data_IF_600593779260
#
_entry.id   IF_600593779260
#
_cell.length_a   1.000
_cell.length_b   1.000
_cell.length_c   1.000
_cell.angle_alpha   90.00
_cell.angle_beta   90.00
_cell.angle_gamma   90.00
#
_symmetry.space_group_name_H-M   'P 1'
#
loop_
_entity.id
_entity.type
_entity.pdbx_description
1 polymer ?
#
# COMPACT_ATOMS: atom_id res chain seq x y z
N UNK A 1 -59.45 22.88 -10.28
CA UNK A 1 -57.98 22.43 -10.31
C UNK A 1 -57.17 23.19 -11.48
N UNK A 2 -56.65 24.15 -11.38
CA UNK A 2 -55.65 24.52 -12.87
C UNK A 2 -54.70 23.63 -13.50
N UNK A 3 -54.57 23.12 -14.71
CA UNK A 3 -54.32 22.28 -15.30
C UNK A 3 -52.85 23.10 -15.94
N UNK A 4 -52.86 24.62 -15.48
CA UNK A 4 -51.75 25.36 -15.54
C UNK A 4 -50.70 25.46 -14.83
N UNK A 5 -51.10 24.95 -13.37
CA UNK A 5 -50.20 25.68 -12.56
C UNK A 5 -48.95 24.29 -12.60
N UNK A 6 -49.91 23.10 -13.06
CA UNK A 6 -49.03 21.58 -13.31
C UNK A 6 -47.96 22.03 -14.39
N UNK A 7 -48.54 22.65 -15.70
CA UNK A 7 -47.20 22.41 -17.19
C UNK A 7 -46.48 23.57 -16.29
N UNK A 8 -46.60 24.39 -15.79
CA UNK A 8 -45.58 25.31 -14.92
C UNK A 8 -44.24 24.75 -14.20
N UNK A 9 -44.79 23.82 -13.31
CA UNK A 9 -43.93 23.09 -12.44
C UNK A 9 -43.20 21.69 -13.40
N UNK A 10 -43.90 21.18 -13.92
CA UNK A 10 -43.20 20.12 -15.24
C UNK A 10 -42.71 21.23 -15.63
N UNK A 11 -42.59 22.15 -16.44
CA UNK A 11 -41.31 23.11 -17.04
C UNK A 11 -40.22 23.63 -16.18
N UNK A 12 -40.85 23.73 -14.97
CA UNK A 12 -39.50 24.31 -13.82
C UNK A 12 -38.68 22.82 -13.79
N UNK A 13 -39.38 21.94 -13.18
CA UNK A 13 -38.73 20.39 -13.34
C UNK A 13 -37.85 20.13 -14.27
N UNK A 14 -38.42 19.90 -15.21
CA UNK A 14 -37.72 19.58 -16.85
C UNK A 14 -36.66 20.56 -16.91
N UNK A 15 -36.85 21.85 -16.64
CA UNK A 15 -35.61 22.80 -16.97
C UNK A 15 -34.28 22.87 -15.47
N UNK A 16 -34.63 22.68 -14.40
CA UNK A 16 -33.80 22.16 -13.20
C UNK A 16 -33.46 20.43 -13.94
N UNK A 17 -33.84 19.74 -14.14
CA UNK A 17 -32.80 18.63 -14.11
C UNK A 17 -31.96 18.42 -15.69
N UNK A 18 -32.80 19.15 -17.19
CA UNK A 18 -32.18 19.48 -17.57
C UNK A 18 -30.67 20.30 -17.33
N UNK A 19 -30.64 21.21 -16.70
CA UNK A 19 -29.49 22.24 -15.91
C UNK A 19 -28.47 21.07 -15.40
N UNK A 20 -29.44 19.92 -14.24
CA UNK A 20 -28.77 19.49 -13.46
C UNK A 20 -28.16 18.42 -14.36
N UNK A 21 -28.15 17.82 -15.63
CA UNK A 21 -27.96 17.01 -16.33
C UNK A 21 -26.60 17.89 -16.92
N UNK A 22 -26.16 19.20 -17.27
CA UNK A 22 -25.54 20.01 -17.77
C UNK A 22 -24.42 20.11 -16.49
N UNK A 23 -24.89 20.26 -15.62
CA UNK A 23 -24.17 20.64 -14.24
C UNK A 23 -23.49 19.19 -13.65
N UNK A 24 -24.05 18.38 -14.31
CA UNK A 24 -23.37 17.00 -13.94
C UNK A 24 -22.40 16.50 -14.95
N UNK A 25 -22.61 16.73 -15.97
CA UNK A 25 -21.78 16.96 -17.38
C UNK A 25 -20.23 17.58 -16.99
N UNK A 26 -20.34 19.24 -16.85
CA UNK A 26 -19.76 19.79 -16.66
C UNK A 26 -18.82 19.37 -15.28
N UNK A 27 -19.78 19.15 -14.16
CA UNK A 27 -18.62 18.12 -13.41
C UNK A 27 -17.65 16.93 -13.56
N UNK A 28 -18.20 15.96 -14.46
CA UNK A 28 -17.61 15.29 -15.12
C UNK A 28 -16.66 15.47 -15.64
N UNK A 29 -16.78 16.27 -16.14
CA UNK A 29 -14.86 17.19 -16.86
C UNK A 29 -14.45 18.09 -16.65
N UNK A 30 -14.31 18.18 -15.37
CA UNK A 30 -13.67 18.94 -14.19
C UNK A 30 -12.93 18.23 -13.35
N UNK A 31 -11.53 18.09 -13.16
CA UNK A 31 -10.66 17.94 -12.39
C UNK A 31 -10.88 17.67 -11.20
N UNK A 32 -11.93 17.76 -10.47
CA UNK A 32 -12.26 17.57 -8.81
C UNK A 32 -14.12 17.58 -8.95
N UNK A 33 -14.61 17.31 -10.16
CA UNK A 33 -16.17 16.67 -10.46
C UNK A 33 -16.33 15.59 -10.14
N UNK A 34 -15.76 14.82 -10.13
CA UNK A 34 -15.39 13.43 -9.53
C UNK A 34 -15.49 13.43 -8.16
N UNK A 35 -15.33 13.72 -7.57
CA UNK A 35 -15.02 14.23 -6.13
C UNK A 35 -16.34 14.99 -5.46
N UNK A 36 -16.78 15.82 -6.24
CA UNK A 36 -17.47 16.54 -5.61
C UNK A 36 -19.28 16.03 -5.71
N UNK A 37 -19.15 14.55 -6.79
CA UNK A 37 -20.31 14.01 -6.79
C UNK A 37 -20.06 12.85 -6.01
N UNK A 38 -19.07 12.64 -5.64
CA UNK A 38 -18.84 11.54 -4.72
C UNK A 38 -18.81 11.98 -3.45
N UNK A 39 -18.75 13.06 -3.22
CA UNK A 39 -19.40 13.99 -1.86
C UNK A 39 -20.56 13.69 -1.65
N UNK A 40 -21.68 14.48 -2.65
CA UNK A 40 -23.00 14.19 -2.63
C UNK A 40 -23.28 13.48 -2.58
N UNK A 41 -23.16 12.35 -3.27
CA UNK A 41 -23.68 10.99 -3.21
C UNK A 41 -23.44 10.70 -1.57
N UNK A 42 -22.40 10.61 -1.45
CA UNK A 42 -22.23 10.34 0.37
C UNK A 42 -22.96 10.75 1.53
N UNK A 43 -23.01 12.29 0.93
CA UNK A 43 -23.99 13.46 1.54
C UNK A 43 -25.49 12.96 2.05
N UNK A 44 -26.06 12.22 0.95
CA UNK A 44 -27.33 12.31 0.18
C UNK A 44 -27.90 10.33 0.98
N UNK A 45 -26.48 9.81 1.01
CA UNK A 45 -26.82 8.35 1.30
C UNK A 45 -26.41 8.33 3.09
N UNK A 46 -25.96 9.16 3.56
CA UNK A 46 -25.75 9.37 5.22
C UNK A 46 -27.41 10.39 5.76
N UNK A 47 -27.64 11.07 4.97
CA UNK A 47 -28.54 12.61 5.22
C UNK A 47 -30.43 11.22 5.39
N UNK A 48 -29.89 9.82 4.49
CA UNK A 48 -31.30 9.45 4.49
C UNK A 48 -31.28 8.53 5.57
N UNK A 49 -30.13 7.90 6.10
CA UNK A 49 -30.23 7.61 7.85
C UNK A 49 -30.29 7.56 8.72
N UNK A 50 -29.24 8.96 8.95
CA UNK A 50 -29.06 9.48 10.05
C UNK A 50 -29.26 10.84 10.11
N UNK A 51 -29.95 11.85 8.97
CA UNK A 51 -30.63 12.83 8.81
C UNK A 51 -29.16 14.18 8.40
N UNK A 52 -29.41 15.02 7.49
CA UNK A 52 -28.61 16.26 7.32
C UNK A 52 -28.00 16.47 7.92
N UNK A 53 -28.37 16.98 8.72
CA UNK A 53 -27.07 17.53 9.68
C UNK A 53 -26.05 16.91 10.15
N UNK A 54 -26.31 15.50 10.55
CA UNK A 54 -25.17 14.12 10.75
C UNK A 54 -24.31 14.03 9.85
N UNK A 55 -25.07 13.65 8.57
CA UNK A 55 -24.12 13.47 7.38
C UNK A 55 -23.15 14.67 6.85
N UNK A 56 -23.52 16.27 7.20
CA UNK A 56 -22.66 16.69 6.85
C UNK A 56 -21.62 16.99 8.01
N UNK A 57 -22.05 16.47 9.19
CA UNK A 57 -21.26 16.36 10.40
C UNK A 57 -20.13 15.45 10.01
N UNK A 58 -20.25 14.27 9.69
CA UNK A 58 -19.48 13.15 9.31
C UNK A 58 -18.35 13.32 8.11
N UNK A 59 -19.50 14.15 7.26
CA UNK A 59 -18.38 14.50 6.29
C UNK A 59 -17.64 15.71 6.23
N UNK A 60 -17.71 16.18 7.74
CA UNK A 60 -16.17 17.58 7.75
C UNK A 60 -16.01 16.43 8.07
N UNK A 61 -15.57 15.76 9.23
CA UNK A 61 -14.43 14.65 9.70
C UNK A 61 -13.45 13.91 8.20
N UNK A 62 -14.72 13.24 7.67
CA UNK A 62 -13.95 12.68 6.75
C UNK A 62 -13.35 13.38 5.68
N UNK A 63 -13.93 14.48 5.57
CA UNK A 63 -12.78 15.82 4.64
C UNK A 63 -11.87 16.11 5.22
N UNK A 64 -11.10 16.38 6.38
CA UNK A 64 -10.76 17.16 6.93
C UNK A 64 -9.44 16.53 7.14
N UNK A 65 -9.44 15.26 7.77
CA UNK A 65 -9.11 13.94 7.85
C UNK A 65 -8.39 13.26 6.62
N UNK A 66 -9.44 13.41 5.53
CA UNK A 66 -8.31 13.20 3.50
C UNK A 66 -7.65 14.55 3.54
N UNK A 67 -8.15 15.57 3.85
CA UNK A 67 -7.21 16.67 3.75
C UNK A 67 -5.69 16.41 4.33
N UNK A 68 -5.79 16.29 5.08
CA UNK A 68 -4.63 15.97 6.20
C UNK A 68 -3.59 15.15 5.22
N UNK A 69 -4.27 13.85 4.73
CA UNK A 69 -3.41 13.15 3.87
C UNK A 69 -2.59 13.63 2.63
N UNK A 70 -3.95 14.55 1.85
CA UNK A 70 -3.12 15.37 0.60
C UNK A 70 -1.94 16.16 1.00
N UNK A 71 -2.64 17.39 2.55
CA UNK A 71 -1.90 18.10 2.05
C UNK A 71 0.11 17.15 3.00
N UNK A 72 0.21 16.30 3.33
CA UNK A 72 1.53 15.42 3.91
C UNK A 72 2.18 15.06 2.30
N UNK A 73 0.76 14.10 1.84
CA UNK A 73 1.45 14.17 0.10
C UNK A 73 2.16 15.02 -0.44
N UNK A 74 1.49 16.65 -0.56
CA UNK A 74 1.94 17.20 -1.22
C UNK A 74 3.47 17.85 -0.98
N UNK A 75 3.37 17.97 0.27
CA UNK A 75 4.53 18.17 0.87
C UNK A 75 5.65 17.36 0.70
N UNK A 76 5.46 16.03 1.11
CA UNK A 76 6.71 14.84 0.46
C UNK A 76 6.45 15.09 -1.20
N UNK A 77 6.09 15.77 -1.99
CA UNK A 77 6.33 15.95 -3.34
C UNK A 77 5.63 15.02 -4.42
N UNK A 78 4.85 14.00 -3.59
CA UNK A 78 3.89 13.25 -4.62
C UNK A 78 2.17 13.73 -5.47
N UNK A 79 2.89 13.04 -6.54
CA UNK A 79 1.67 13.00 -7.23
C UNK A 79 0.45 12.61 -6.67
N UNK A 80 -0.53 13.39 -6.74
CA UNK A 80 -2.10 13.13 -6.15
C UNK A 80 -2.82 12.94 -7.34
N UNK A 81 -3.94 12.23 -7.25
CA UNK A 81 -5.12 12.21 -8.01
C UNK A 81 -6.31 13.02 -7.31
N UNK A 82 -7.25 13.02 -7.72
CA UNK A 82 -8.45 13.03 -7.41
C UNK A 82 -8.74 12.83 -6.12
N UNK A 83 -9.84 13.10 -5.12
CA UNK A 83 -9.96 12.24 -3.99
C UNK A 83 -11.64 11.84 -4.27
N UNK A 84 -11.73 10.53 -4.01
CA UNK A 84 -12.98 9.88 -4.22
C UNK A 84 -13.80 9.31 -3.08
N UNK A 85 -15.04 9.98 -2.27
CA UNK A 85 -15.42 9.80 -1.69
C UNK A 85 -16.61 8.64 -1.69
N UNK A 86 -15.96 7.56 -0.94
CA UNK A 86 -17.00 6.29 -0.86
C UNK A 86 -17.54 6.46 0.01
N UNK A 87 -18.97 5.94 0.68
CA UNK A 87 -19.66 5.87 1.93
C UNK A 87 -19.36 5.16 2.64
N UNK A 88 -19.48 4.99 4.00
CA UNK A 88 -18.50 4.13 5.07
C UNK A 88 -17.07 3.75 4.71
N UNK A 89 -16.67 4.39 3.71
CA UNK A 89 -15.32 4.21 3.82
C UNK A 89 -13.84 5.20 3.57
N UNK A 90 -14.77 6.15 3.64
CA UNK A 90 -14.60 7.63 3.42
C UNK A 90 -13.64 8.27 2.25
N UNK A 91 -12.68 8.75 2.34
CA UNK A 91 -12.47 9.41 1.19
C UNK A 91 -11.21 8.46 0.43
N UNK A 92 -10.97 8.38 -0.45
CA UNK A 92 -9.69 7.68 -1.31
C UNK A 92 -8.96 8.60 -2.41
N UNK A 93 -7.96 9.06 -2.01
CA UNK A 93 -6.77 9.47 -2.32
C UNK A 93 -5.90 8.85 -3.52
N UNK A 94 -6.37 8.66 -5.03
CA UNK A 94 -5.14 7.97 -5.70
C UNK A 94 -3.85 8.88 -5.31
N UNK A 95 -2.92 7.93 -4.60
CA UNK A 95 -1.32 8.36 -5.45
C UNK A 95 -1.09 7.71 -6.12
N UNK A 96 -0.49 8.19 -7.08
CA UNK A 96 0.34 7.79 -8.13
C UNK A 96 1.60 7.50 -8.36
N UNK A 97 2.49 7.66 -7.41
CA UNK A 97 3.95 7.40 -7.00
C UNK A 97 3.77 6.30 -5.34
N UNK A 98 5.17 5.17 -6.16
CA UNK A 98 5.35 4.75 -5.06
C UNK A 98 5.96 5.14 -3.60
N UNK A 99 5.64 4.43 -2.63
CA UNK A 99 6.17 4.65 -1.63
C UNK A 99 7.68 4.16 -1.59
N UNK A 100 8.58 5.56 -0.98
CA UNK A 100 10.09 4.79 -1.41
C UNK A 100 10.72 5.11 0.02
N UNK A 101 10.15 4.97 1.18
CA UNK A 101 10.68 4.55 2.22
C UNK A 101 9.58 5.08 3.31
N UNK A 102 9.08 3.40 4.33
CA UNK A 102 7.99 3.66 5.44
C UNK A 102 8.70 5.01 6.30
N UNK A 103 9.71 6.02 6.34
CA UNK A 103 9.77 7.26 6.74
C UNK A 103 8.20 8.12 5.76
N UNK A 104 8.75 7.94 4.84
CA UNK A 104 7.55 9.03 4.39
C UNK A 104 5.58 8.23 4.19
N UNK A 105 6.26 7.09 3.76
CA UNK A 105 4.84 6.63 4.48
C UNK A 105 4.15 6.94 5.64
N UNK A 106 5.18 6.74 7.03
CA UNK A 106 4.25 7.16 8.34
C UNK A 106 4.12 8.83 8.40
N UNK A 107 4.85 9.85 7.47
CA UNK A 107 4.92 11.04 7.57
C UNK A 107 3.06 11.51 6.96
N UNK A 108 2.81 10.82 5.76
CA UNK A 108 1.86 10.61 4.86
C UNK A 108 0.66 9.94 5.69
N UNK A 109 0.45 9.05 6.09
CA UNK A 109 -0.19 8.56 7.26
C UNK A 109 -0.98 9.35 8.31
N UNK A 110 0.49 10.16 9.13
CA UNK A 110 -0.35 11.23 9.94
C UNK A 110 -0.77 11.91 9.69
N UNK A 111 -0.75 12.51 8.53
CA UNK A 111 -1.42 13.64 7.62
C UNK A 111 -3.06 13.51 8.64
N UNK A 112 -3.62 12.40 8.11
CA UNK A 112 -5.15 12.16 8.53
C UNK A 112 -5.16 12.41 9.91
N UNK A 113 -4.88 11.86 10.56
CA UNK A 113 -5.30 11.82 12.10
C UNK A 113 -4.68 12.84 12.99
N UNK A 114 -3.57 13.62 12.47
CA UNK A 114 -3.49 15.23 12.73
C UNK A 114 -4.16 16.45 12.45
N UNK A 115 -4.57 16.62 11.35
CA UNK A 115 -5.78 17.48 10.63
C UNK A 115 -7.24 16.92 11.22
N UNK A 116 -7.58 15.61 11.41
CA UNK A 116 -8.69 15.25 12.12
C UNK A 116 -8.50 15.81 13.42
N UNK A 117 -7.87 15.76 14.72
CA UNK A 117 -7.57 16.28 15.42
C UNK A 117 -7.92 17.77 15.62
N UNK A 118 -7.49 18.71 14.85
CA UNK A 118 -7.75 19.96 14.51
C UNK A 118 -9.06 20.11 14.17
N UNK A 119 -9.53 19.09 13.32
CA UNK A 119 -10.93 19.06 12.92
C UNK A 119 -11.94 18.97 14.44
N UNK A 120 -11.41 19.08 15.52
CA UNK A 120 -12.01 19.06 16.81
C UNK A 120 -12.01 20.09 17.17
N UNK A 121 -11.55 21.29 17.22
CA UNK A 121 -11.59 22.56 17.86
C UNK A 121 -12.70 23.21 17.32
N UNK A 122 -12.97 23.28 16.43
CA UNK A 122 -14.22 24.03 16.06
C UNK A 122 -15.66 23.92 16.26
N UNK A 123 -15.74 22.09 17.00
CA UNK A 123 -16.43 21.12 16.95
C UNK A 123 -16.89 22.12 19.23
N UNK A 124 -15.69 21.83 19.35
CA UNK A 124 -15.77 22.00 21.05
C UNK A 124 -15.92 23.74 20.96
N UNK A 125 -15.63 24.68 20.35
CA UNK A 125 -16.00 26.09 20.89
C UNK A 125 -17.61 26.09 20.23
N UNK A 126 -17.95 25.48 18.98
CA UNK A 126 -19.32 25.39 18.64
C UNK A 126 -20.12 24.76 19.98
N UNK A 127 -19.86 23.33 20.92
CA UNK A 127 -20.34 23.44 21.74
C UNK A 127 -20.32 24.25 22.98
N UNK A 128 -19.45 24.58 23.22
CA UNK A 128 -19.35 25.65 24.38
C UNK A 128 -20.17 26.95 24.15
N UNK A 129 -20.15 27.90 23.01
CA UNK A 129 -20.78 28.79 22.98
C UNK A 129 -22.57 28.52 22.77
N UNK A 130 -22.60 27.52 21.86
CA UNK A 130 -24.22 26.97 21.57
C UNK A 130 -25.44 26.27 22.65
N UNK A 131 -24.17 25.31 23.76
CA UNK A 131 -24.71 24.27 24.24
C UNK A 131 -26.16 23.43 23.78
N UNK A 132 -24.95 23.15 22.32
CA UNK A 132 -26.30 22.15 21.54
C UNK A 132 -25.60 21.02 21.20
N UNK A 133 -25.77 19.77 21.75
CA UNK A 133 -25.03 18.50 22.10
C UNK A 133 -24.79 17.54 20.61
N UNK A 134 -25.35 18.01 19.40
CA UNK A 134 -24.73 17.93 18.44
C UNK A 134 -23.55 18.45 17.49
N UNK A 135 -23.03 19.58 18.18
CA UNK A 135 -21.84 19.78 18.68
C UNK A 135 -20.58 18.58 19.17
N UNK A 136 -21.25 18.46 20.39
CA UNK A 136 -20.35 17.13 21.02
C UNK A 136 -20.67 15.74 20.47
N UNK A 137 -21.83 15.38 19.68
CA UNK A 137 -21.99 14.21 19.33
C UNK A 137 -20.82 14.16 18.26
N UNK A 138 -20.77 14.94 17.56
CA UNK A 138 -19.56 15.08 16.22
C UNK A 138 -18.40 14.97 16.56
N UNK A 139 -18.20 15.81 17.48
CA UNK A 139 -16.57 15.91 18.31
C UNK A 139 -16.44 14.32 18.94
N UNK A 140 -17.18 13.58 19.55
CA UNK A 140 -17.00 12.40 20.24
C UNK A 140 -16.81 11.09 18.92
N UNK A 141 -17.55 11.39 17.54
CA UNK A 141 -17.42 10.53 16.27
C UNK A 141 -16.02 10.86 16.23
N UNK A 142 -15.75 12.58 15.60
CA UNK A 142 -14.24 12.56 15.08
C UNK A 142 -13.31 12.10 16.01
N UNK A 143 -13.22 12.39 17.66
CA UNK A 143 -12.31 11.04 18.34
C UNK A 143 -12.24 10.30 17.69
N UNK A 144 -13.53 9.21 18.03
CA UNK A 144 -13.72 7.69 17.46
C UNK A 144 -13.06 7.95 16.44
N UNK A 145 -13.21 8.46 15.30
CA UNK A 145 -12.78 8.14 13.94
C UNK A 145 -11.37 7.94 13.51
N UNK A 146 -10.54 9.28 13.95
CA UNK A 146 -9.19 9.24 14.39
C UNK A 146 -8.58 7.99 14.99
N UNK A 147 -9.37 8.20 16.55
CA UNK A 147 -8.86 6.85 17.36
C UNK A 147 -8.81 5.55 16.44
N UNK A 148 -9.89 5.18 15.67
CA UNK A 148 -10.14 4.09 14.71
C UNK A 148 -9.11 3.63 13.65
N UNK A 149 -8.87 4.72 13.38
CA UNK A 149 -7.70 5.14 12.33
C UNK A 149 -6.50 4.80 12.59
N UNK A 150 -5.93 5.05 13.84
CA UNK A 150 -5.01 5.20 14.66
C UNK A 150 -4.54 3.63 14.88
N UNK A 151 -5.83 2.53 14.74
CA UNK A 151 -5.49 0.93 15.30
C UNK A 151 -4.16 0.59 14.61
N UNK A 152 -3.12 -0.12 14.98
CA UNK A 152 -2.18 -1.13 14.54
C UNK A 152 -2.65 -1.97 13.66
N UNK A 153 -3.68 -1.70 12.44
CA UNK A 153 -4.14 -2.73 11.64
C UNK A 153 -3.98 -1.81 10.19
N UNK A 154 -2.94 -2.76 9.73
CA UNK A 154 -3.39 -2.60 7.84
C UNK A 154 -4.64 -2.82 7.26
N UNK A 155 -5.31 -2.05 6.35
CA UNK A 155 -5.63 -0.42 5.65
C UNK A 155 -5.19 0.43 6.31
N UNK A 156 -5.52 0.57 8.00
CA UNK A 156 -5.44 1.77 8.45
C UNK A 156 -4.19 2.47 9.10
N UNK A 157 -4.62 4.00 9.26
CA UNK A 157 -3.68 4.85 9.26
C UNK A 157 -2.26 4.08 10.49
N UNK A 158 -2.97 4.03 11.32
CA UNK A 158 -1.56 3.41 12.45
C UNK A 158 -1.12 2.26 11.90
N UNK A 159 -1.63 1.59 11.34
CA UNK A 159 -0.43 0.26 10.61
C UNK A 159 0.40 0.77 9.35
N UNK A 160 -0.06 1.51 8.90
CA UNK A 160 1.11 2.53 7.76
C UNK A 160 1.60 3.48 8.51
N UNK A 161 1.50 4.14 9.72
CA UNK A 161 2.72 4.71 10.50
C UNK A 161 3.39 3.94 11.23
N UNK A 162 3.20 2.72 11.98
CA UNK A 162 4.13 1.81 12.46
C UNK A 162 5.00 0.98 11.26
N UNK A 163 4.46 1.31 10.03
CA UNK A 163 5.14 0.45 9.22
C UNK A 163 6.87 0.00 9.64
N UNK A 164 7.38 1.16 9.59
CA UNK A 164 8.36 1.13 9.61
C UNK A 164 9.26 0.55 11.34
N UNK A 165 8.30 0.56 12.08
CA UNK A 165 8.40 0.36 13.43
C UNK A 165 8.84 -1.57 13.54
N UNK A 166 9.65 -2.02 14.74
CA UNK A 166 9.75 -3.60 15.22
C UNK A 166 8.29 -4.10 15.29
N UNK A 167 8.36 -5.67 14.67
CA UNK A 167 7.61 -6.25 15.15
C UNK A 167 7.12 -6.40 16.26
N UNK A 168 7.63 -6.49 17.38
CA UNK A 168 6.89 -6.14 18.79
C UNK A 168 6.22 -5.19 19.31
N UNK A 169 6.08 -3.81 18.48
CA UNK A 169 5.39 -3.29 18.43
C UNK A 169 4.16 -3.32 17.97
N UNK A 170 3.84 -3.87 16.96
CA UNK A 170 2.73 -4.30 16.34
C UNK A 170 2.35 -5.74 16.97
N UNK A 171 3.06 -6.08 17.55
CA UNK A 171 2.37 -7.69 18.50
C UNK A 171 1.54 -7.05 19.99
N UNK A 172 2.33 -6.27 20.63
CA UNK A 172 2.17 -5.05 21.79
C UNK A 172 0.55 -4.33 21.39
N UNK A 173 0.47 -3.56 19.87
CA UNK A 173 -0.34 -2.70 19.54
C UNK A 173 -1.63 -3.70 19.48
N UNK A 174 -1.35 -5.09 19.20
CA UNK A 174 -2.36 -5.85 18.47
C UNK A 174 -2.92 -6.84 20.26
N UNK A 175 -2.30 -6.86 21.01
CA UNK A 175 -2.34 -7.66 22.48
C UNK A 175 -3.22 -6.53 22.72
N UNK A 176 -2.88 -5.38 22.86
CA UNK A 176 -3.47 -4.69 23.70
C UNK A 176 -5.52 -3.84 23.02
N UNK A 177 -5.20 -3.97 22.06
CA UNK A 177 -6.62 -4.10 20.96
C UNK A 177 -7.53 -5.53 21.54
N UNK A 178 -6.78 -6.51 21.65
CA UNK A 178 -7.31 -7.90 21.67
C UNK A 178 -8.17 -7.28 23.40
N UNK A 179 -7.30 -7.36 24.23
CA UNK A 179 -7.15 -7.23 25.45
C UNK A 179 -8.57 -6.45 25.58
N UNK A 180 -8.47 -4.58 25.22
CA UNK A 180 -9.70 -3.97 25.04
C UNK A 180 -11.02 -4.67 24.46
N UNK A 181 -11.05 -5.31 23.54
CA UNK A 181 -11.96 -5.89 22.66
C UNK A 181 -12.64 -6.75 23.28
N UNK A 182 -12.00 -7.55 24.25
CA UNK A 182 -12.46 -8.52 25.27
C UNK A 182 -13.22 -7.57 26.66
N UNK A 183 -12.53 -6.86 27.21
CA UNK A 183 -12.91 -5.93 28.39
C UNK A 183 -14.25 -5.14 27.95
N UNK A 184 -14.18 -4.86 26.45
CA UNK A 184 -15.51 -4.32 26.68
C UNK A 184 -16.74 -4.86 25.24
N UNK A 185 -16.46 -6.38 25.69
CA UNK A 185 -17.11 -7.59 24.48
C UNK A 185 -17.82 -6.68 23.12
N UNK A 186 -16.49 -6.58 22.38
CA UNK A 186 -16.43 -5.92 21.34
C UNK A 186 -16.52 -6.96 19.99
N UNK A 187 -17.48 -7.65 19.73
CA UNK A 187 -17.05 -8.18 18.35
C UNK A 187 -15.89 -7.81 17.06
N UNK A 188 -16.25 -6.12 16.92
CA UNK A 188 -15.74 -5.59 16.22
C UNK A 188 -14.03 -5.33 16.31
N UNK A 189 -14.04 -4.98 17.37
CA UNK A 189 -12.43 -5.08 17.45
C UNK A 189 -11.53 -6.03 17.63
N UNK A 190 -12.61 -7.11 17.91
CA UNK A 190 -11.90 -8.45 17.92
C UNK A 190 -11.46 -8.94 16.47
N UNK A 191 -12.29 -9.24 15.83
CA UNK A 191 -12.04 -9.09 13.93
C UNK A 191 -11.26 -8.24 13.58
N UNK A 192 -11.50 -7.09 13.78
CA UNK A 192 -10.02 -6.06 13.22
C UNK A 192 -8.62 -6.93 14.02
N UNK A 193 -8.39 -7.03 14.82
CA UNK A 193 -7.06 -7.73 15.88
C UNK A 193 -7.04 -8.90 14.79
N UNK A 194 -7.95 -9.91 14.99
CA UNK A 194 -8.00 -10.93 14.14
C UNK A 194 -7.16 -11.20 12.81
N UNK A 195 -7.55 -9.85 11.85
CA UNK A 195 -7.29 -9.06 10.77
C UNK A 195 -5.88 -8.81 10.61
N UNK A 196 -5.59 -7.69 11.74
CA UNK A 196 -3.97 -7.33 11.77
C UNK A 196 -3.33 -8.47 12.12
N UNK A 197 -3.56 -9.79 12.90
CA UNK A 197 -2.82 -11.10 12.92
C UNK A 197 -2.62 -11.70 11.83
N UNK A 198 -3.33 -11.30 11.07
CA UNK A 198 -2.98 -12.11 9.63
C UNK A 198 -1.65 -11.21 9.02
N UNK A 199 -1.76 -9.76 9.23
CA UNK A 199 -0.81 -9.22 8.47
C UNK A 199 0.10 -9.17 9.36
N UNK A 200 0.79 -9.29 10.74
CA UNK A 200 1.53 -9.39 11.74
C UNK A 200 2.41 -11.27 11.08
N UNK A 201 1.45 -11.48 10.86
CA UNK A 201 1.85 -12.96 10.57
C UNK A 201 3.08 -13.39 9.34
N UNK A 202 1.96 -12.44 7.92
CA UNK A 202 2.60 -11.93 6.48
C UNK A 202 4.25 -12.08 6.82
N UNK A 203 3.86 -10.40 7.65
CA UNK A 203 5.10 -9.61 7.90
C UNK A 203 6.25 -11.28 8.61
N UNK A 204 5.69 -11.40 9.80
CA UNK A 204 7.06 -12.67 10.34
C UNK A 204 7.54 -13.44 9.11
N UNK A 205 6.84 -14.19 8.59
CA UNK A 205 6.96 -15.17 7.31
C UNK A 205 8.36 -14.41 6.41
N UNK A 206 7.83 -13.61 5.78
CA UNK A 206 8.59 -12.64 5.24
C UNK A 206 10.40 -12.79 5.32
N UNK A 207 10.06 -12.11 6.90
CA UNK A 207 11.26 -11.65 7.75
C UNK A 207 12.11 -12.95 7.74
N UNK A 208 11.33 -14.22 8.23
CA UNK A 208 12.09 -15.57 8.68
C UNK A 208 12.40 -16.14 6.63
N UNK A 209 11.97 -16.11 6.19
CA UNK A 209 11.90 -16.38 4.79
C UNK A 209 13.59 -15.95 4.15
N UNK A 210 13.92 -14.63 4.39
CA UNK A 210 14.88 -13.82 4.19
C UNK A 210 15.87 -13.91 4.63
N UNK A 211 15.79 -14.32 6.11
CA UNK A 211 16.74 -14.67 7.05
C UNK A 211 17.60 -16.15 7.13
N UNK A 212 16.45 -17.14 6.69
CA UNK A 212 17.06 -18.13 6.37
C UNK A 212 17.32 -19.10 4.46
N UNK A 213 16.99 -17.64 3.76
CA UNK A 213 17.67 -17.88 2.63
C UNK A 213 18.59 -16.46 2.24
N UNK A 214 19.15 -16.35 2.63
CA UNK A 214 19.82 -14.65 2.49
C UNK A 214 21.28 -15.47 1.56
N UNK A 215 21.91 -15.92 2.31
CA UNK A 215 22.39 -16.97 1.36
C UNK A 215 22.51 -17.03 -0.66
N UNK A 216 21.23 -18.18 -0.41
CA UNK A 216 20.91 -18.39 -1.57
C UNK A 216 20.33 -17.40 -2.63
N UNK A 217 19.68 -16.33 -1.99
CA UNK A 217 19.16 -15.10 -3.05
C UNK A 217 20.54 -14.56 -3.28
N UNK A 218 21.94 -14.08 -2.90
CA UNK A 218 23.13 -14.04 -3.01
C UNK A 218 23.60 -15.16 -4.28
N UNK A 219 23.43 -16.02 -4.11
CA UNK A 219 23.78 -16.94 -4.77
C UNK A 219 22.79 -16.94 -6.65
N UNK A 220 21.61 -17.04 -6.56
CA UNK A 220 20.46 -16.50 -7.14
C UNK A 220 20.97 -15.76 -8.05
N UNK A 221 21.17 -14.19 -7.43
CA UNK A 221 21.60 -13.23 -8.16
C UNK A 221 22.82 -13.48 -9.25
N UNK A 222 24.05 -13.61 -8.42
CA UNK A 222 24.97 -13.65 -8.59
C UNK A 222 24.99 -14.93 -10.16
N UNK A 223 24.65 -15.69 -10.07
CA UNK A 223 23.78 -17.18 -11.63
C UNK A 223 23.15 -16.36 -12.24
N UNK A 224 22.45 -15.67 -11.92
CA UNK A 224 21.50 -14.94 -12.86
C UNK A 224 22.05 -13.76 -13.47
N UNK A 225 22.93 -12.83 -12.86
CA UNK A 225 24.09 -12.50 -13.55
C UNK A 225 24.94 -12.96 -14.64
N UNK A 226 25.59 -13.91 -14.29
CA UNK A 226 26.48 -14.30 -14.61
C UNK A 226 25.80 -15.28 -16.39
N UNK A 227 24.34 -15.86 -15.87
CA UNK A 227 23.50 -16.35 -16.91
C UNK A 227 23.29 -15.22 -18.23
N UNK A 228 22.64 -13.82 -17.89
CA UNK A 228 22.67 -13.15 -18.45
C UNK A 228 23.97 -12.19 -19.08
N UNK A 229 24.69 -12.33 -18.83
CA UNK A 229 26.53 -12.02 -19.37
C UNK A 229 26.57 -13.06 -20.58
N UNK A 230 26.44 -14.30 -20.43
CA UNK A 230 26.68 -15.33 -21.30
C UNK A 230 25.57 -15.21 -22.16
N UNK A 231 24.49 -14.72 -22.18
CA UNK A 231 23.51 -14.45 -23.19
C UNK A 231 24.07 -13.51 -23.90
N UNK A 232 24.43 -12.70 -23.13
CA UNK A 232 24.89 -11.54 -24.51
C UNK A 232 25.82 -11.81 -25.06
N UNK A 233 26.95 -12.55 -24.59
CA UNK A 233 28.15 -12.72 -25.38
C UNK A 233 27.67 -13.84 -26.20
N UNK A 234 26.65 -14.53 -25.94
CA UNK A 234 26.34 -15.36 -27.41
C UNK A 234 25.45 -15.02 -28.38
N UNK A 235 24.46 -13.77 -27.99
CA UNK A 235 23.96 -12.69 -29.32
C UNK A 235 25.10 -11.65 -29.82
N UNK A 236 25.98 -11.15 -29.12
CA UNK A 236 27.20 -10.75 -29.69
C UNK A 236 28.24 -11.55 -31.10
N UNK A 237 28.48 -12.52 -30.13
CA UNK A 237 28.60 -13.51 -31.60
C UNK A 237 27.77 -13.59 -32.66
N UNK A 238 26.86 -14.36 -32.67
CA UNK A 238 25.90 -14.38 -33.85
C UNK A 238 25.80 -13.07 -34.24
N UNK A 239 25.57 -12.09 -33.92
CA UNK A 239 25.64 -10.65 -34.45
C UNK A 239 27.11 -10.11 -35.17
N UNK A 240 28.06 -10.84 -34.64
CA UNK A 240 29.50 -11.12 -35.49
C UNK A 240 29.63 -11.93 -36.60
N UNK A 241 29.26 -13.04 -36.44
CA UNK A 241 29.12 -14.13 -37.96
C UNK A 241 27.99 -13.61 -38.75
N UNK A 242 27.38 -12.96 -38.71
CA UNK A 242 26.37 -12.15 -39.79
C UNK A 242 26.68 -11.01 -40.66
N UNK A 243 27.78 -10.69 -40.56
CA UNK A 243 28.68 -9.79 -41.23
C UNK A 243 29.03 -10.53 -42.45
N UNK A 244 28.65 -10.41 -43.38
CA UNK A 244 29.34 -11.25 -44.83
C UNK A 244 30.63 -10.96 -45.03
N UNK A 245 31.63 -11.66 -45.07
CA UNK A 245 32.79 -12.04 -45.28
C UNK A 245 32.51 -12.55 -46.74
N UNK A 246 32.95 -12.23 -47.70
CA UNK A 246 33.24 -12.44 -49.20
C UNK A 246 34.34 -13.58 -49.15
N UNK A 247 34.36 -14.45 -49.19
CA UNK A 247 35.43 -15.35 -49.50
C UNK A 247 34.99 -17.12 -49.89
N UNK A 248 34.34 -17.21 -50.86
CA UNK A 248 34.26 -18.45 -51.26
C UNK A 248 35.27 -19.21 -50.84
N UNK A 249 35.06 -20.63 -50.19
CA UNK A 249 36.10 -21.27 -50.18
C UNK A 249 35.13 -22.76 -49.74
N UNK A 250 34.75 -23.71 -50.49
CA UNK A 250 33.96 -25.00 -50.19
C UNK A 250 35.22 -25.51 -49.36
N UNK A 251 34.34 -26.21 -48.20
CA UNK A 251 35.58 -27.43 -48.18
C UNK A 251 34.47 -28.52 -47.50
N UNK A 252 34.93 -29.77 -48.32
CA UNK A 252 33.73 -30.82 -47.90
C UNK A 252 33.26 -31.13 -46.66
N UNK A 253 31.91 -31.54 -45.91
CA UNK A 253 31.82 -32.04 -44.93
C UNK A 253 32.06 -33.27 -44.37
N UNK A 254 33.26 -33.61 -43.46
CA UNK A 254 32.94 -35.09 -42.85
C UNK A 254 31.64 -35.15 -41.92
N UNK A 255 31.03 -35.88 -41.98
CA UNK A 255 29.58 -36.05 -41.14
C UNK A 255 29.90 -36.97 -39.67
N UNK A 256 30.61 -36.05 -38.66
CA UNK A 256 30.66 -36.48 -37.23
C UNK A 256 30.38 -35.72 -36.82
N UNK A 257 29.46 -36.44 -35.88
CA UNK A 257 28.73 -35.75 -34.65
C UNK A 257 29.76 -35.36 -34.08
N UNK A 258 30.83 -34.22 -34.35
CA UNK A 258 31.68 -33.33 -33.10
C UNK A 258 30.88 -32.22 -32.28
N UNK A 259 30.60 -33.02 -30.72
CA UNK A 259 30.03 -32.06 -29.97
C UNK A 259 30.98 -30.92 -30.28
N UNK A 260 29.79 -29.72 -30.47
CA UNK A 260 30.32 -28.28 -31.16
C UNK A 260 30.27 -27.40 -29.48
N UNK A 261 31.60 -27.90 -29.54
CA UNK A 261 32.30 -27.06 -28.03
C UNK A 261 31.79 -25.71 -28.12
N UNK A 262 30.92 -25.50 -27.21
CA UNK A 262 30.34 -24.29 -26.76
C UNK A 262 31.47 -23.60 -25.79
N UNK A 263 32.48 -22.16 -26.10
CA UNK A 263 33.25 -21.74 -25.31
C UNK A 263 32.11 -21.29 -24.49
N UNK A 264 31.34 -20.86 -24.52
CA UNK A 264 30.41 -19.66 -23.62
C UNK A 264 29.87 -20.94 -22.79
N UNK A 265 29.30 -21.75 -23.34
CA UNK A 265 28.74 -22.37 -21.98
C UNK A 265 29.38 -23.65 -21.45
N UNK A 266 30.55 -23.86 -21.67
CA UNK A 266 31.32 -24.08 -20.64
C UNK A 266 32.03 -22.80 -20.00
N UNK A 267 32.79 -21.66 -20.27
CA UNK A 267 32.71 -20.66 -19.08
C UNK A 267 31.75 -20.32 -18.23
N UNK A 268 30.39 -20.63 -18.31
CA UNK A 268 29.44 -20.11 -17.92
C UNK A 268 29.48 -21.19 -16.85
N UNK A 269 29.56 -22.44 -17.36
CA UNK A 269 29.71 -23.99 -16.06
C UNK A 269 30.96 -23.58 -15.11
N UNK A 270 32.23 -22.90 -15.79
CA UNK A 270 33.29 -22.84 -14.46
C UNK A 270 32.73 -21.49 -13.52
N UNK A 271 32.04 -20.55 -14.23
CA UNK A 271 32.12 -19.81 -13.25
C UNK A 271 30.90 -20.06 -11.91
N UNK A 272 29.83 -21.15 -12.57
CA UNK A 272 29.18 -21.23 -11.86
C UNK A 272 29.34 -22.66 -10.38
N UNK A 273 30.22 -22.88 -11.07
CA UNK A 273 31.27 -24.45 -10.13
C UNK A 273 31.99 -23.48 -9.50
N UNK A 274 32.74 -22.25 -9.64
CA UNK A 274 33.51 -20.91 -8.99
C UNK A 274 32.45 -20.46 -7.75
N UNK A 275 31.28 -19.80 -8.05
CA UNK A 275 30.21 -19.37 -7.27
C UNK A 275 29.54 -20.62 -6.07
N UNK A 276 29.23 -21.26 -7.24
CA UNK A 276 29.12 -22.81 -5.51
C UNK A 276 30.17 -23.11 -4.78
N UNK A 277 31.37 -23.03 -5.19
CA UNK A 277 32.52 -22.88 -4.26
C UNK A 277 32.64 -22.42 -2.63
N UNK A 278 32.15 -20.91 -3.51
CA UNK A 278 32.54 -19.63 -2.59
C UNK A 278 30.70 -19.59 -1.97
N UNK A 279 29.97 -20.50 -2.08
CA UNK A 279 28.67 -19.98 -1.78
C UNK A 279 28.89 -20.57 -0.29
N UNK A 280 28.11 -20.23 0.94
CA UNK A 280 27.75 -21.33 2.16
C UNK A 280 27.11 -22.25 1.78
N UNK A 281 27.28 -23.06 3.03
CA UNK A 281 26.47 -24.41 3.26
C UNK A 281 25.29 -24.88 2.66
N UNK A 282 24.44 -23.59 3.18
CA UNK A 282 22.79 -23.56 3.32
C UNK A 282 22.64 -23.55 1.79
N UNK A 283 23.22 -22.78 0.89
CA UNK A 283 23.28 -22.05 -0.92
C UNK A 283 23.46 -23.38 -1.58
N UNK A 284 24.67 -24.22 -1.06
CA UNK A 284 25.30 -24.89 -1.85
C UNK A 284 24.38 -26.23 -2.53
N UNK A 285 23.13 -26.59 -1.75
CA UNK A 285 22.28 -27.38 -2.42
C UNK A 285 21.84 -26.44 -3.77
N UNK A 286 20.87 -25.61 -3.88
CA UNK A 286 20.50 -24.87 -4.65
C UNK A 286 21.45 -24.62 -5.50
N UNK A 287 22.81 -24.25 -5.56
CA UNK A 287 24.19 -23.97 -6.38
C UNK A 287 24.17 -25.36 -7.12
N UNK A 288 23.99 -26.75 -6.19
CA UNK A 288 24.31 -28.16 -7.27
C UNK A 288 23.10 -28.29 -8.29
N UNK A 289 22.12 -27.97 -7.81
CA UNK A 289 20.67 -28.03 -8.56
C UNK A 289 20.62 -27.53 -9.75
N UNK A 290 21.15 -25.82 -9.49
CA UNK A 290 21.56 -25.06 -10.82
C UNK A 290 22.39 -25.31 -11.42
N UNK A 291 23.64 -26.48 -11.15
CA UNK A 291 24.92 -26.83 -12.44
C UNK A 291 24.36 -28.34 -12.88
N UNK A 292 23.31 -28.72 -12.16
CA UNK A 292 22.25 -30.16 -12.53
C UNK A 292 21.65 -29.22 -14.13
N UNK A 293 20.82 -28.36 -13.74
CA UNK A 293 20.08 -28.04 -14.77
C UNK A 293 20.84 -27.47 -16.21
N UNK A 294 22.22 -26.44 -15.64
CA UNK A 294 22.73 -25.78 -16.74
C UNK A 294 23.41 -26.78 -17.69
N UNK A 295 23.73 -28.22 -16.82
CA UNK A 295 24.64 -29.25 -18.18
C UNK A 295 23.25 -29.79 -18.62
N UNK A 296 22.18 -29.72 -18.25
CA UNK A 296 21.15 -30.27 -18.92
C UNK A 296 20.60 -29.29 -20.11
N UNK A 297 20.33 -28.19 -19.63
CA UNK A 297 20.13 -27.34 -20.96
C UNK A 297 21.26 -26.52 -21.32
N UNK A 298 21.96 -26.76 -21.74
CA UNK A 298 23.52 -26.17 -21.68
C UNK A 298 23.39 -24.91 -22.78
N UNK A 299 22.74 -24.99 -23.58
CA UNK A 299 22.70 -23.87 -24.86
C UNK A 299 21.11 -22.99 -25.02
N UNK A 300 20.05 -23.42 -24.15
CA UNK A 300 19.01 -22.57 -23.87
C UNK A 300 19.40 -22.21 -22.37
N UNK A 301 19.73 -20.57 -22.76
CA UNK A 301 19.59 -19.18 -21.86
C UNK A 301 18.73 -18.82 -21.44
N UNK A 302 17.60 -19.02 -21.91
CA UNK A 302 16.16 -19.02 -21.76
C UNK A 302 15.40 -19.63 -20.85
N UNK A 303 15.48 -20.70 -21.12
CA UNK A 303 15.09 -21.67 -20.08
C UNK A 303 16.09 -21.34 -18.70
N UNK A 304 17.34 -21.44 -18.76
CA UNK A 304 17.97 -20.84 -17.27
C UNK A 304 17.19 -19.90 -16.81
N UNK A 305 17.75 -18.78 -17.60
CA UNK A 305 16.54 -17.37 -16.96
C UNK A 305 15.43 -17.82 -16.08
N UNK A 306 14.33 -18.17 -17.31
CA UNK A 306 13.00 -18.26 -16.46
C UNK A 306 12.77 -19.42 -14.74
N UNK A 307 13.97 -20.28 -15.11
CA UNK A 307 13.99 -21.06 -14.20
C UNK A 307 14.48 -20.13 -12.80
N UNK A 308 15.62 -19.47 -13.11
CA UNK A 308 16.46 -18.75 -12.27
C UNK A 308 15.44 -17.37 -11.40
N UNK A 309 14.60 -17.17 -12.58
CA UNK A 309 13.74 -16.00 -12.14
C UNK A 309 12.01 -16.29 -11.52
N UNK A 310 11.96 -18.17 -11.56
CA UNK A 310 11.08 -18.50 -10.89
C UNK A 310 11.56 -18.47 -9.20
N UNK A 311 12.74 -18.72 -9.27
CA UNK A 311 13.49 -19.06 -8.02
C UNK A 311 13.61 -18.10 -7.10
N UNK A 312 14.16 -16.96 -7.74
CA UNK A 312 14.94 -15.74 -7.23
C UNK A 312 13.33 -14.99 -6.98
N UNK A 313 12.33 -14.98 -7.27
CA UNK A 313 10.90 -14.07 -7.43
C UNK A 313 10.39 -13.93 -5.34
N UNK A 314 10.48 -15.19 -5.30
CA UNK A 314 9.90 -15.44 -3.64
C UNK A 314 11.16 -14.53 -3.24
N UNK A 315 11.86 -14.62 -3.36
CA UNK A 315 13.58 -14.55 -2.74
C UNK A 315 13.18 -13.19 -2.54
N UNK A 316 13.06 -12.02 -3.71
CA UNK A 316 13.10 -10.75 -3.59
C UNK A 316 12.40 -10.10 -3.24
N UNK A 317 11.09 -10.47 -3.19
CA UNK A 317 9.64 -10.41 -2.36
C UNK A 317 9.81 -10.18 -0.89
N UNK A 318 10.84 -11.31 -0.52
CA UNK A 318 10.81 -11.47 1.34
C UNK A 318 12.13 -10.59 1.54
N UNK A 319 13.12 -10.46 0.45
CA UNK A 319 13.84 -9.15 0.96
C UNK A 319 13.48 -7.57 0.99
N UNK A 320 12.58 -7.32 -0.33
CA UNK A 320 11.98 -5.91 -0.46
C UNK A 320 10.88 -5.95 0.44
N UNK A 321 9.85 -7.10 1.61
CA UNK A 321 9.57 -6.82 2.45
C UNK A 321 10.32 -6.12 3.76
N UNK A 322 11.77 -7.11 3.97
CA UNK A 322 12.03 -6.51 4.94
C UNK A 322 12.81 -4.75 4.83
N UNK A 323 13.36 -4.70 3.72
CA UNK A 323 13.86 -3.41 3.59
C UNK A 323 12.74 -2.41 3.40
N UNK A 324 11.40 -2.41 2.99
CA UNK A 324 10.64 -1.62 3.48
C UNK A 324 10.24 -1.40 4.49
N UNK A 325 10.49 -2.35 5.82
CA UNK A 325 9.91 -1.63 6.37
C UNK A 325 11.32 -1.22 7.76
N UNK A 326 12.78 -1.37 6.84
CA UNK A 326 13.66 -0.58 7.87
C UNK A 326 13.66 0.83 7.94
N UNK A 327 13.73 1.29 9.30
CA UNK A 327 13.54 2.71 9.04
C UNK A 327 14.69 3.04 10.80
N UNK A 328 15.55 3.82 10.36
CA UNK A 328 16.46 4.14 11.23
C UNK A 328 16.25 4.41 12.66
N UNK A 329 16.62 3.84 13.81
CA UNK A 329 16.65 3.60 15.01
C UNK A 329 15.73 4.93 15.78
N UNK A 330 16.87 6.02 15.67
CA UNK A 330 16.24 7.74 16.05
C UNK A 330 14.82 7.54 14.95
N UNK A 331 14.77 7.73 14.34
CA UNK A 331 13.10 7.73 13.66
C UNK A 331 11.89 7.11 13.72
N UNK A 332 12.26 5.81 14.25
CA UNK A 332 11.38 4.83 15.20
C UNK A 332 10.88 5.31 16.93
N UNK A 333 11.78 5.99 17.07
CA UNK A 333 11.80 6.34 18.14
C UNK A 333 10.34 7.31 18.48
N UNK A 334 11.18 8.53 17.54
CA UNK A 334 9.73 9.55 17.17
C UNK A 334 8.86 9.65 16.41
N UNK A 335 8.86 8.51 15.82
CA UNK A 335 7.12 8.20 15.34
C UNK A 335 6.66 7.27 16.54
N UNK A 336 7.09 6.58 17.14
CA UNK A 336 6.37 5.68 18.44
C UNK A 336 5.66 6.75 19.74
N UNK A 337 6.37 7.61 19.99
CA UNK A 337 6.38 8.35 20.82
C UNK A 337 4.91 9.77 20.34
N UNK A 338 5.01 9.94 18.81
CA UNK A 338 4.49 10.83 18.18
C UNK A 338 3.14 10.03 18.56
N UNK A 339 3.25 9.17 18.23
CA UNK A 339 2.14 8.18 17.96
C UNK A 339 1.22 7.90 19.25
N UNK A 340 2.00 7.23 20.23
CA UNK A 340 0.87 7.03 21.34
C UNK A 340 0.68 8.79 21.92
N UNK A 341 1.72 9.64 21.65
CA UNK A 341 0.70 10.83 22.46
C UNK A 341 -0.28 11.43 21.49
N UNK A 342 -0.49 11.48 19.97
CA UNK A 342 -1.82 11.77 19.38
C UNK A 342 -2.71 10.96 19.51
N UNK A 343 -2.75 9.29 19.92
CA UNK A 343 -3.46 8.25 20.54
C UNK A 343 -3.77 8.88 21.67
N UNK A 344 -3.29 8.85 22.91
CA UNK A 344 -3.35 9.71 24.33
C UNK A 344 -4.28 10.64 24.13
N UNK A 345 -3.84 11.96 23.42
CA UNK A 345 -5.02 13.77 22.94
C UNK A 345 -6.34 12.86 22.19
N UNK A 346 -6.02 11.94 21.11
CA UNK A 346 -7.30 11.56 20.90
C UNK A 346 -8.08 10.52 22.00
N UNK A 347 -7.69 10.01 22.55
CA UNK A 347 -8.38 8.97 23.69
C UNK A 347 -9.12 9.90 25.03
N UNK A 348 -8.32 10.97 25.12
CA UNK A 348 -8.36 11.99 26.13
C UNK A 348 -10.05 12.76 25.56
N UNK A 349 -9.86 13.59 24.82
CA UNK A 349 -10.73 13.51 23.64
C UNK A 349 -12.12 12.65 24.33
N UNK A 350 -12.29 11.87 23.21
CA UNK A 350 -13.10 10.67 23.20
C UNK A 350 -13.69 10.63 24.95
N UNK A 351 -12.69 10.07 25.63
CA UNK A 351 -13.64 9.56 27.09
C UNK A 351 -14.03 10.88 27.55
N UNK A 352 -13.35 12.53 27.42
CA UNK A 352 -14.76 13.65 28.35
C UNK A 352 -15.36 13.58 27.15
N UNK A 353 -15.46 13.43 26.03
CA UNK A 353 -16.81 13.72 25.44
C UNK A 353 -18.03 12.92 25.71
N UNK A 354 -17.73 11.17 26.40
CA UNK A 354 -18.47 10.23 26.80
C UNK A 354 -19.24 10.68 27.98
N UNK A 355 -18.95 11.54 29.16
CA UNK A 355 -19.51 11.80 29.95
C UNK A 355 -20.42 13.30 29.80
N UNK A 356 -20.22 14.29 28.67
CA UNK A 356 -21.17 15.36 28.35
C UNK A 356 -22.62 14.58 27.57
N UNK A 357 -22.27 12.89 27.01
CA UNK A 357 -23.27 13.15 25.81
C UNK A 357 -24.90 12.95 26.18
N UNK A 358 -25.55 13.29 25.65
CA UNK A 358 -27.02 13.23 26.16
C UNK A 358 -27.50 11.30 26.34
N UNK A 359 -28.35 10.98 27.25
CA UNK A 359 -28.55 9.84 27.68
C UNK A 359 -29.57 9.21 26.65
N UNK A 360 -29.76 8.51 26.04
CA UNK A 360 -30.58 7.96 24.96
C UNK A 360 -31.81 7.95 25.49
N UNK A 361 -32.90 9.06 25.61
CA UNK A 361 -34.24 8.90 26.40
C UNK A 361 -35.45 7.86 26.01
#
# INVERSE_FOLDING_TARGET
MDKKRWGGLAVAGAFLLSKGKVLLALLKFSKFGGTLISFGISLLFYAQIFGVWFGVGLLYLLFIHEMGHLAAAKRLGFKTGPAIFVPFMGAVIGIKDTFRTPKQEAILAYGGPLAGLFSLIPLLIGYAVTGNDFWLVIFHLGALLNLFNLLPVSPLDGGRILAGLPIVVWVAGLAALIAYGITHFSIILLLIAFLGGSAVWKRYRFAKQYEDNKSVLMFYRAARSRVLQAKLEQEQLAATETVPSTSDEAVDADDTPVATYDPIAWSLRQDLQDLRSASPEDAKKDADDMLRYQYDSANDYDALLRRLDQRIEPLIEAEKSVEYHQMPKKQQTITLFAYLALGAILFIAFEYSKGYLPTPS
#
